data_IF_671712668965
#
_entry.id   IF_671712668965
#
_cell.length_a   1.000
_cell.length_b   1.000
_cell.length_c   1.000
_cell.angle_alpha   90.00
_cell.angle_beta   90.00
_cell.angle_gamma   90.00
#
_symmetry.space_group_name_H-M   'P 1'
#
loop_
_entity.id
_entity.type
_entity.pdbx_description
1 polymer ?
#
# COMPACT_ATOMS: atom_id res chain seq x y z
N UNK A 1 7.62 5.09 -13.74
CA UNK A 1 7.05 5.37 -12.88
C UNK A 1 7.45 6.34 -11.76
N UNK A 2 6.83 7.52 -10.96
CA UNK A 2 7.49 7.78 -10.10
C UNK A 2 6.79 7.26 -8.88
N UNK A 3 7.20 7.54 -7.24
CA UNK A 3 6.56 7.01 -6.13
C UNK A 3 5.43 7.97 -6.08
N UNK A 4 5.09 9.24 -6.41
CA UNK A 4 3.85 10.01 -6.31
C UNK A 4 2.78 9.20 -7.31
N UNK A 5 3.41 9.19 -8.69
CA UNK A 5 2.61 8.84 -9.95
C UNK A 5 1.80 7.10 -9.26
N UNK A 6 2.38 6.42 -8.84
CA UNK A 6 2.14 5.20 -8.19
C UNK A 6 0.72 5.56 -7.17
N UNK A 7 1.27 6.50 -6.22
CA UNK A 7 0.54 6.26 -5.35
C UNK A 7 -0.56 7.18 -5.86
N UNK A 8 -0.99 7.95 -6.85
CA UNK A 8 -1.89 8.50 -7.47
C UNK A 8 -3.25 7.55 -8.09
N UNK A 9 -2.32 6.82 -8.92
CA UNK A 9 -2.73 5.72 -9.71
C UNK A 9 -3.54 4.70 -8.58
N UNK A 10 -2.44 4.34 -7.44
CA UNK A 10 -3.44 3.03 -6.63
C UNK A 10 -4.66 4.01 -5.70
N UNK A 11 -4.98 5.29 -5.13
CA UNK A 11 -5.74 6.13 -4.87
C UNK A 11 -7.24 6.01 -6.00
N UNK A 12 -6.30 6.03 -7.29
CA UNK A 12 -8.04 5.75 -8.33
C UNK A 12 -8.65 4.58 -8.43
N UNK A 13 -7.94 3.39 -8.07
CA UNK A 13 -8.25 2.21 -8.23
C UNK A 13 -9.33 1.82 -6.50
N UNK A 14 -8.32 2.12 -5.47
CA UNK A 14 -8.81 1.81 -4.59
C UNK A 14 -9.51 2.70 -3.42
N UNK A 15 -9.24 4.19 -4.07
CA UNK A 15 -9.73 4.95 -2.94
C UNK A 15 -9.17 5.92 -2.70
N UNK A 16 -9.06 7.59 -1.83
CA UNK A 16 -8.00 7.69 -1.17
C UNK A 16 -7.96 6.95 0.48
N UNK A 17 -8.88 7.23 1.37
CA UNK A 17 -8.69 6.30 2.55
C UNK A 17 -8.22 4.49 2.19
N UNK A 18 -8.14 4.67 1.33
CA UNK A 18 -7.32 3.13 1.42
C UNK A 18 -6.11 3.07 0.59
N UNK A 19 -5.02 4.00 0.87
CA UNK A 19 -3.90 4.25 0.35
C UNK A 19 -2.89 4.67 1.54
N UNK A 20 -1.98 3.65 1.99
CA UNK A 20 -1.45 4.20 3.17
C UNK A 20 -0.38 4.41 2.67
N UNK A 21 0.24 5.67 2.61
CA UNK A 21 1.93 5.96 2.20
C UNK A 21 2.66 7.17 3.20
N UNK A 22 1.75 7.08 4.79
CA UNK A 22 2.51 8.31 5.30
C UNK A 22 3.37 7.45 6.68
N UNK A 23 4.85 8.36 6.78
CA UNK A 23 5.85 7.35 6.82
C UNK A 23 5.38 6.95 8.26
N UNK A 24 4.75 7.30 9.02
CA UNK A 24 3.94 7.24 10.60
C UNK A 24 2.88 6.31 10.44
N UNK A 25 2.35 6.14 9.66
CA UNK A 25 1.15 5.15 9.29
C UNK A 25 1.69 3.11 9.05
N UNK A 26 2.67 3.75 8.05
CA UNK A 26 3.42 2.65 7.63
C UNK A 26 4.40 1.43 8.44
N UNK A 27 4.73 2.09 9.65
CA UNK A 27 5.10 1.49 10.75
C UNK A 27 4.49 0.40 11.30
N UNK A 28 3.41 0.50 11.28
CA UNK A 28 2.48 -1.00 11.37
C UNK A 28 3.10 -2.61 10.76
N UNK A 29 3.26 -1.87 9.41
CA UNK A 29 3.15 -3.16 8.23
C UNK A 29 4.90 -3.19 8.09
N UNK A 30 5.56 -2.96 9.01
CA UNK A 30 7.04 -3.22 8.93
C UNK A 30 7.47 -4.30 9.18
N UNK A 31 6.81 -5.33 9.73
CA UNK A 31 6.92 -6.92 10.30
C UNK A 31 6.07 -7.35 10.17
N UNK A 32 5.92 -8.60 10.33
CA UNK A 32 5.26 -9.99 10.00
C UNK A 32 4.79 -10.47 11.51
N UNK A 33 5.31 -10.26 12.29
CA UNK A 33 4.89 -10.26 13.60
C UNK A 33 6.13 -11.56 14.43
N UNK A 34 7.32 -11.63 13.21
CA UNK A 34 8.23 -12.37 13.67
C UNK A 34 9.39 -11.36 13.99
N UNK A 35 10.04 -11.55 15.12
CA UNK A 35 10.74 -10.09 15.74
C UNK A 35 12.10 -9.21 15.11
N UNK A 36 13.07 -10.60 13.95
CA UNK A 36 14.03 -10.28 13.56
C UNK A 36 14.34 -9.50 12.52
N UNK A 37 13.27 -9.74 11.40
CA UNK A 37 12.86 -9.04 10.16
C UNK A 37 12.16 -7.71 10.28
N UNK A 38 12.79 -7.14 9.46
CA UNK A 38 12.33 -5.40 9.26
C UNK A 38 12.26 -4.80 8.25
N UNK A 39 10.91 -4.52 7.04
CA UNK A 39 10.95 -3.99 6.19
C UNK A 39 10.04 -3.04 5.70
N UNK A 40 10.24 -1.28 5.92
CA UNK A 40 8.49 -0.67 5.51
C UNK A 40 8.33 -0.66 4.05
N UNK A 41 7.05 -0.99 3.85
CA UNK A 41 6.81 -0.75 2.56
C UNK A 41 6.72 0.71 1.90
N UNK A 42 6.94 1.20 1.08
CA UNK A 42 6.62 2.47 0.21
C UNK A 42 4.90 2.72 0.24
N UNK A 43 4.09 2.04 0.30
CA UNK A 43 2.98 2.31 -0.07
C UNK A 43 1.93 1.24 0.19
N UNK A 44 1.14 0.87 0.86
CA UNK A 44 -0.16 -0.66 1.66
C UNK A 44 -1.61 0.40 1.06
N UNK A 45 -2.28 -1.04 0.60
CA UNK A 45 -3.54 -0.90 -0.50
C UNK A 45 -4.37 -1.64 0.61
N UNK A 46 -5.59 -1.01 0.97
CA UNK A 46 -6.85 -1.69 1.67
C UNK A 46 -7.99 -2.35 -0.02
N UNK A 47 -7.78 -3.48 -0.25
CA UNK A 47 -8.92 -3.77 -1.27
C UNK A 47 -9.95 -3.97 -0.81
N UNK A 48 -11.18 -3.39 -1.22
CA UNK A 48 -12.43 -4.38 -1.13
C UNK A 48 -12.87 -5.28 -1.55
N UNK A 49 -12.49 -5.55 -2.91
CA UNK A 49 -12.72 -6.77 -3.32
C UNK A 49 -11.40 -7.25 -4.57
N UNK A 50 -11.66 -8.40 -5.14
CA UNK A 50 -10.97 -9.08 -5.78
C UNK A 50 -10.63 -8.24 -7.08
N UNK A 51 -11.54 -7.34 -7.61
CA UNK A 51 -10.91 -6.28 -9.08
C UNK A 51 -9.82 -6.10 -8.92
N UNK A 52 -10.00 -5.01 -7.27
CA UNK A 52 -9.00 -3.81 -7.29
C UNK A 52 -7.51 -4.56 -6.69
N UNK A 53 -7.76 -5.82 -6.75
CA UNK A 53 -6.09 -6.80 -6.63
C UNK A 53 -6.09 -7.14 -7.75
N UNK A 54 -6.87 -7.51 -9.05
CA UNK A 54 -6.36 -7.25 -10.44
C UNK A 54 -6.11 -6.23 -11.23
N UNK A 55 -6.44 -5.10 -11.33
CA UNK A 55 -6.17 -3.80 -11.04
C UNK A 55 -4.77 -3.08 -10.93
N UNK A 56 -4.40 -3.72 -9.94
CA UNK A 56 -3.44 -3.49 -9.01
C UNK A 56 -1.98 -4.28 -9.62
N UNK A 57 -2.12 -5.20 -10.03
CA UNK A 57 -1.00 -6.47 -10.28
C UNK A 57 -0.87 -6.90 -11.86
N UNK A 58 -1.69 -5.53 -12.84
CA UNK A 58 -1.77 -5.76 -13.97
C UNK A 58 0.04 -5.38 -14.88
#
# INVERSE_FOLDING_TARGET
MTKRGLIRELVSIAGRDAVVHRPEELLTYECDGYTLARATPDVVVHVGNAGHVQDIVK
#
